data_IF_345506524304
#
_entry.id   IF_345506524304
#
_cell.length_a   1.000
_cell.length_b   1.000
_cell.length_c   1.000
_cell.angle_alpha   90.00
_cell.angle_beta   90.00
_cell.angle_gamma   90.00
#
_symmetry.space_group_name_H-M   'P 1'
#
loop_
_entity.id
_entity.type
_entity.pdbx_description
1 polymer ?
#
# COMPACT_ATOMS: atom_id res chain seq x y z
N UNK A 1 -49.48 -21.82 23.78
CA UNK A 1 -48.81 -21.09 22.74
C UNK A 1 -48.70 -19.93 22.65
N UNK A 2 -49.30 -18.78 23.19
CA UNK A 2 -48.89 -17.13 22.90
C UNK A 2 -47.95 -16.88 23.84
N UNK A 3 -47.87 -17.41 25.19
CA UNK A 3 -47.29 -17.09 26.27
C UNK A 3 -45.50 -17.37 26.33
N UNK A 4 -45.81 -18.23 25.50
CA UNK A 4 -43.70 -18.90 25.16
C UNK A 4 -42.82 -17.68 23.70
N UNK A 5 -43.83 -17.68 22.83
CA UNK A 5 -43.90 -17.07 21.94
C UNK A 5 -43.04 -15.00 22.45
N UNK A 6 -43.85 -14.90 23.64
CA UNK A 6 -43.48 -13.68 23.85
C UNK A 6 -42.34 -14.00 25.40
N UNK A 7 -41.86 -15.19 25.83
CA UNK A 7 -40.43 -14.85 26.37
C UNK A 7 -39.18 -15.63 25.49
N UNK A 8 -39.73 -15.74 24.36
CA UNK A 8 -38.34 -16.06 23.39
C UNK A 8 -38.41 -14.47 22.71
N UNK A 9 -39.15 -14.03 22.45
CA UNK A 9 -38.75 -12.49 22.05
C UNK A 9 -38.08 -11.59 22.95
N UNK A 10 -38.41 -12.13 24.16
CA UNK A 10 -37.92 -11.17 25.52
C UNK A 10 -36.26 -11.64 25.36
N UNK A 11 -35.89 -12.85 25.45
CA UNK A 11 -34.88 -13.54 25.87
C UNK A 11 -33.91 -12.93 24.50
N UNK A 12 -34.25 -13.09 23.13
CA UNK A 12 -33.44 -12.48 22.41
C UNK A 12 -33.73 -10.96 22.03
N UNK A 13 -34.25 -10.36 22.89
CA UNK A 13 -33.78 -8.82 23.00
C UNK A 13 -33.11 -8.54 23.77
N UNK A 14 -32.70 -9.28 25.08
CA UNK A 14 -32.21 -9.33 26.33
C UNK A 14 -30.57 -9.51 26.02
N UNK A 15 -30.30 -10.42 24.73
CA UNK A 15 -29.12 -10.98 23.81
C UNK A 15 -28.34 -9.59 23.03
N UNK A 16 -29.18 -8.62 22.90
CA UNK A 16 -28.70 -7.47 22.45
C UNK A 16 -28.18 -6.61 23.36
N UNK A 17 -27.82 -6.54 24.32
CA UNK A 17 -27.29 -5.83 25.23
C UNK A 17 -26.07 -5.49 24.44
N UNK A 18 -25.75 -4.20 23.81
CA UNK A 18 -24.54 -3.68 23.56
C UNK A 18 -23.58 -3.46 24.43
N UNK A 19 -22.32 -4.64 24.92
CA UNK A 19 -21.47 -4.23 25.77
C UNK A 19 -20.90 -3.20 24.79
N UNK A 20 -21.19 -1.80 25.36
CA UNK A 20 -20.64 -0.84 25.50
C UNK A 20 -19.61 -1.04 26.59
N UNK A 21 -18.64 -1.80 26.12
CA UNK A 21 -17.36 -1.41 26.63
C UNK A 21 -16.97 0.38 26.74
N UNK A 22 -16.74 1.20 27.41
CA UNK A 22 -16.15 2.36 27.71
C UNK A 22 -14.71 1.68 27.06
N UNK A 23 -14.65 1.67 25.77
CA UNK A 23 -13.44 1.64 24.83
C UNK A 23 -12.86 3.35 24.92
N UNK A 24 -11.73 3.84 26.24
CA UNK A 24 -10.86 5.11 26.15
C UNK A 24 -11.16 5.67 24.39
N UNK A 25 -11.33 6.79 24.62
CA UNK A 25 -11.25 7.74 22.99
C UNK A 25 -10.14 7.46 22.72
N UNK A 26 -10.43 6.81 21.52
CA UNK A 26 -9.10 5.87 20.27
C UNK A 26 -8.57 6.98 20.15
N UNK A 27 -7.19 7.27 20.77
CA UNK A 27 -6.78 8.63 20.36
C UNK A 27 -5.72 7.84 19.03
N UNK A 28 -6.24 8.72 18.15
CA UNK A 28 -5.22 8.48 16.58
C UNK A 28 -3.68 8.17 16.60
N UNK A 29 -3.00 7.79 16.41
CA UNK A 29 -1.58 8.08 16.17
C UNK A 29 -1.41 8.85 14.85
N UNK A 30 -0.04 9.32 14.60
CA UNK A 30 0.70 9.72 13.57
C UNK A 30 1.39 8.64 13.26
N UNK A 31 1.87 7.24 13.65
CA UNK A 31 2.71 6.25 13.33
C UNK A 31 1.71 5.78 12.15
N UNK A 32 2.15 5.68 11.10
CA UNK A 32 2.34 4.62 10.06
C UNK A 32 3.75 3.46 9.63
N UNK A 33 3.13 2.64 8.71
CA UNK A 33 4.28 2.20 8.77
C UNK A 33 4.17 1.26 7.04
N UNK A 34 5.16 0.51 7.14
CA UNK A 34 5.29 -0.56 5.99
C UNK A 34 6.07 -1.49 6.22
N UNK A 35 5.42 -2.49 5.23
CA UNK A 35 5.65 -3.86 5.69
C UNK A 35 7.27 -4.07 4.37
N UNK A 36 8.06 -4.87 5.16
CA UNK A 36 9.18 -5.41 4.46
C UNK A 36 9.31 -6.54 4.62
N UNK A 37 10.64 -7.29 3.71
CA UNK A 37 11.35 -8.28 4.10
C UNK A 37 11.45 -8.86 5.35
N UNK A 38 10.86 -9.80 5.81
CA UNK A 38 10.65 -10.27 7.50
C UNK A 38 11.02 -9.35 8.07
N UNK A 39 10.25 -8.14 7.76
CA UNK A 39 10.11 -7.06 8.79
C UNK A 39 9.30 -5.65 8.47
N UNK A 40 8.86 -4.86 9.53
CA UNK A 40 8.04 -4.06 9.52
C UNK A 40 8.81 -2.82 9.69
N UNK A 41 8.71 -1.39 8.43
CA UNK A 41 9.30 0.04 8.99
C UNK A 41 7.96 0.88 9.54
N UNK A 42 8.40 1.16 10.60
CA UNK A 42 7.44 2.16 11.24
C UNK A 42 8.08 3.51 11.48
N UNK A 43 7.18 4.20 11.06
CA UNK A 43 7.41 5.70 10.93
C UNK A 43 6.85 6.48 11.85
N UNK A 44 7.08 7.20 12.98
CA UNK A 44 6.71 8.27 14.23
C UNK A 44 6.88 8.95 13.49
N UNK A 45 6.71 10.37 14.59
CA UNK A 45 6.48 11.91 14.46
C UNK A 45 7.97 12.25 14.22
N UNK A 46 9.03 11.85 14.98
CA UNK A 46 10.35 12.37 15.70
C UNK A 46 11.40 11.45 14.53
N UNK A 47 11.07 9.90 14.59
CA UNK A 47 12.22 8.87 14.92
C UNK A 47 11.16 8.31 13.52
N UNK A 48 11.81 7.02 12.62
CA UNK A 48 11.70 5.96 11.50
C UNK A 48 12.25 4.93 11.39
N UNK A 49 12.02 3.96 12.12
CA UNK A 49 12.65 2.68 12.74
C UNK A 49 12.43 1.48 11.65
N UNK A 50 13.02 0.19 11.27
CA UNK A 50 12.91 -0.91 10.60
C UNK A 50 13.41 -1.92 11.72
N UNK A 51 12.72 -2.75 12.13
CA UNK A 51 12.93 -3.94 12.42
C UNK A 51 12.64 -5.65 11.81
N UNK A 52 13.14 -6.06 12.11
CA UNK A 52 13.76 -7.19 10.70
C UNK A 52 14.16 -8.27 11.43
N UNK A 53 13.37 -9.32 11.36
CA UNK A 53 13.87 -10.75 11.90
C UNK A 53 14.91 -11.23 10.76
N UNK A 54 16.46 -11.64 11.64
CA UNK A 54 17.46 -12.04 11.23
C UNK A 54 16.84 -13.99 10.88
N UNK A 55 18.26 -14.40 10.05
CA UNK A 55 17.55 -15.42 10.09
C UNK A 55 18.00 -17.05 10.96
N UNK A 56 18.51 -15.92 12.40
CA UNK A 56 19.15 -16.87 13.18
C UNK A 56 17.48 -16.91 14.33
N UNK A 57 16.69 -16.31 13.82
CA UNK A 57 15.07 -15.91 14.64
C UNK A 57 15.50 -14.74 15.52
N UNK A 58 16.69 -13.88 15.36
CA UNK A 58 17.16 -12.90 16.45
C UNK A 58 16.07 -11.26 15.59
N UNK A 59 15.51 -10.67 16.36
CA UNK A 59 15.00 -9.26 16.04
C UNK A 59 16.28 -8.12 15.86
N UNK A 60 16.36 -7.50 15.04
CA UNK A 60 17.65 -6.50 14.37
C UNK A 60 16.69 -5.52 14.19
N UNK A 61 17.11 -4.28 15.29
CA UNK A 61 15.83 -2.77 15.24
C UNK A 61 16.78 -1.93 15.20
N UNK A 62 16.86 -1.08 13.75
CA UNK A 62 17.28 -0.19 13.05
C UNK A 62 16.64 1.19 13.01
N UNK A 63 17.57 2.47 13.49
CA UNK A 63 16.78 3.64 13.17
C UNK A 63 17.00 4.04 11.87
N UNK A 64 16.04 4.65 10.71
CA UNK A 64 16.45 4.73 9.23
C UNK A 64 16.78 6.13 9.66
N UNK A 65 17.95 7.28 8.97
CA UNK A 65 17.99 8.50 9.19
C UNK A 65 16.53 9.19 8.05
N UNK A 66 15.98 10.51 9.39
CA UNK A 66 14.95 11.03 8.82
C UNK A 66 15.73 12.34 8.39
N UNK A 67 15.57 12.50 6.68
CA UNK A 67 15.70 13.82 6.25
C UNK A 67 15.03 15.13 7.05
N UNK A 68 15.68 15.60 7.94
CA UNK A 68 15.10 16.51 9.52
C UNK A 68 14.61 17.87 8.38
N UNK A 69 14.58 18.01 7.51
CA UNK A 69 14.73 19.28 6.64
C UNK A 69 12.88 19.48 6.39
N UNK A 70 11.84 19.65 6.89
CA UNK A 70 10.92 20.02 5.95
C UNK A 70 10.75 21.17 5.11
N UNK A 71 10.87 20.81 3.66
CA UNK A 71 11.08 21.77 2.65
C UNK A 71 9.68 22.46 2.53
N UNK A 72 9.83 23.87 2.27
CA UNK A 72 9.10 24.81 2.33
C UNK A 72 7.46 24.19 1.76
N UNK A 73 8.40 23.82 0.44
CA UNK A 73 6.78 22.50 -0.78
C UNK A 73 6.47 21.76 -0.01
N UNK A 74 7.04 21.04 1.04
CA UNK A 74 6.28 19.70 1.59
C UNK A 74 4.99 20.59 2.38
N UNK A 75 4.76 21.91 2.74
CA UNK A 75 3.27 22.76 3.42
C UNK A 75 2.73 22.81 2.27
N UNK A 76 3.32 23.35 0.98
CA UNK A 76 2.23 23.65 -0.64
C UNK A 76 1.28 22.66 -0.31
N UNK A 77 -0.14 22.70 -0.35
CA UNK A 77 -1.08 21.72 -1.05
C UNK A 77 -1.04 21.63 -2.56
N UNK A 78 -0.83 20.29 -2.73
CA UNK A 78 -0.29 18.76 -3.85
C UNK A 78 1.07 19.19 -4.16
N UNK A 79 1.52 20.01 -4.01
CA UNK A 79 3.32 19.68 -4.03
C UNK A 79 3.79 18.92 -3.17
N UNK A 80 2.95 19.01 -1.67
CA UNK A 80 3.26 18.01 -0.72
C UNK A 80 3.12 16.50 -0.72
N UNK A 81 1.99 16.58 -1.50
CA UNK A 81 1.71 15.12 -2.09
C UNK A 81 2.86 14.25 -2.79
N UNK A 82 3.00 15.03 -3.54
CA UNK A 82 4.37 14.47 -4.70
C UNK A 82 5.68 14.30 -4.13
N UNK A 83 6.00 15.43 -3.30
CA UNK A 83 6.89 15.36 -2.70
C UNK A 83 6.90 13.89 -1.51
N UNK A 84 6.09 13.92 -0.56
CA UNK A 84 6.02 12.27 0.16
C UNK A 84 5.89 11.52 -0.56
N UNK A 85 5.33 11.44 -1.88
CA UNK A 85 5.06 10.33 -2.80
C UNK A 85 6.55 9.90 -2.57
N UNK A 86 7.39 10.81 -3.32
CA UNK A 86 8.91 10.29 -3.49
C UNK A 86 9.39 9.91 -2.68
N UNK A 87 9.82 11.02 -1.69
CA UNK A 87 9.93 10.59 -0.35
C UNK A 87 10.03 9.02 0.22
N UNK A 88 8.77 8.59 0.34
CA UNK A 88 7.98 7.24 1.12
C UNK A 88 8.81 6.05 -0.14
N UNK A 89 8.83 6.44 -1.20
CA UNK A 89 9.18 5.48 -2.62
C UNK A 89 10.63 5.68 -2.07
N UNK A 90 11.70 6.58 -1.99
CA UNK A 90 13.02 6.53 -1.81
C UNK A 90 13.30 5.39 -0.68
N UNK A 91 12.98 5.89 0.57
CA UNK A 91 12.91 5.82 2.01
C UNK A 91 12.36 4.10 2.00
N UNK A 92 11.16 3.69 1.25
CA UNK A 92 10.49 2.41 1.21
C UNK A 92 11.48 1.03 0.61
N UNK A 93 12.09 1.97 -0.68
CA UNK A 93 12.56 1.41 -1.38
C UNK A 93 14.13 0.72 -0.63
N UNK A 94 14.45 2.09 0.11
CA UNK A 94 15.68 1.37 0.43
C UNK A 94 15.80 0.64 2.33
N UNK A 95 14.40 0.75 2.56
CA UNK A 95 14.25 0.20 3.18
C UNK A 95 13.95 -1.53 3.68
N UNK A 96 13.20 -1.64 2.11
CA UNK A 96 12.98 -3.11 1.40
C UNK A 96 14.44 -3.70 1.27
N UNK A 97 15.16 -2.90 0.38
CA UNK A 97 16.65 -3.94 0.13
C UNK A 97 17.44 -3.61 1.31
N UNK A 98 17.16 -3.19 2.13
CA UNK A 98 18.38 -3.20 3.22
C UNK A 98 17.62 -4.64 4.65
N UNK A 99 16.21 -4.65 4.78
CA UNK A 99 15.65 -5.51 5.04
C UNK A 99 15.60 -6.72 4.62
N UNK A 100 16.02 -7.47 2.98
CA UNK A 100 16.64 -8.52 2.53
C UNK A 100 17.57 -8.94 2.68
N UNK A 101 18.52 -7.79 2.69
CA UNK A 101 20.05 -8.09 3.66
C UNK A 101 20.16 -8.66 4.83
N UNK A 102 19.56 -7.97 5.62
CA UNK A 102 19.51 -7.94 6.86
C UNK A 102 19.00 -9.79 7.48
N UNK A 103 17.39 -9.65 6.76
CA UNK A 103 16.89 -10.95 6.97
C UNK A 103 17.89 -12.18 6.70
N UNK A 104 18.46 -11.75 5.70
CA UNK A 104 19.86 -13.24 4.92
C UNK A 104 20.87 -13.41 6.12
N UNK A 105 21.26 -12.27 6.92
CA UNK A 105 21.95 -12.31 8.68
C UNK A 105 21.99 -14.06 9.64
N UNK A 106 22.93 -14.42 9.57
CA UNK A 106 23.11 -15.49 10.45
C UNK A 106 22.05 -16.89 9.63
N UNK A 107 21.49 -17.02 8.95
CA UNK A 107 21.35 -18.35 8.10
C UNK A 107 22.00 -19.23 7.96
N UNK A 108 21.78 -20.15 8.95
CA UNK A 108 22.59 -21.53 8.73
C UNK A 108 23.15 -21.99 7.83
N UNK A 109 24.62 -22.67 7.07
CA UNK A 109 24.96 -22.87 5.93
C UNK A 109 24.39 -24.28 5.56
N UNK A 110 23.72 -24.65 6.02
CA UNK A 110 22.49 -25.71 5.69
C UNK A 110 21.21 -25.73 4.99
N UNK A 111 20.84 -24.13 5.49
CA UNK A 111 19.53 -23.51 4.45
C UNK A 111 19.81 -22.71 3.61
N UNK A 112 21.37 -22.53 3.24
CA UNK A 112 21.54 -22.07 2.37
C UNK A 112 21.28 -23.19 0.83
N UNK A 113 20.63 -22.86 0.12
CA UNK A 113 19.64 -23.56 -1.04
C UNK A 113 20.48 -24.62 -1.10
N UNK A 114 20.63 -25.99 -1.93
CA UNK A 114 21.27 -26.93 -2.47
C UNK A 114 21.93 -26.40 -3.67
N UNK A 115 21.03 -25.31 -3.90
CA UNK A 115 21.48 -24.90 -5.55
C UNK A 115 23.35 -24.22 -5.58
N UNK A 116 23.67 -24.18 -4.17
CA UNK A 116 25.71 -23.85 -4.24
C UNK A 116 26.24 -25.22 -4.56
N UNK A 117 25.73 -26.06 -5.07
CA UNK A 117 26.40 -27.17 -5.32
C UNK A 117 26.93 -27.15 -6.56
N UNK A 118 26.70 -26.26 -7.01
CA UNK A 118 27.25 -26.52 -8.76
C UNK A 118 27.37 -24.66 -8.94
N UNK A 119 28.90 -24.07 -8.25
CA UNK A 119 28.35 -22.75 -9.03
C UNK A 119 28.87 -22.81 -10.36
N UNK A 120 27.49 -22.21 -11.07
CA UNK A 120 27.38 -22.15 -12.20
C UNK A 120 28.57 -20.67 -12.92
N UNK A 121 29.36 -20.51 -14.24
CA UNK A 121 29.65 -19.66 -14.43
C UNK A 121 29.11 -18.41 -14.14
N UNK A 122 27.71 -18.38 -14.72
CA UNK A 122 26.53 -17.53 -14.49
C UNK A 122 26.43 -16.83 -12.59
N UNK A 123 26.46 -18.21 -11.87
CA UNK A 123 26.49 -17.70 -10.68
C UNK A 123 27.50 -16.35 -9.96
N UNK A 124 28.92 -16.70 -10.53
CA UNK A 124 30.26 -16.10 -10.33
C UNK A 124 30.21 -15.48 -11.32
N UNK A 125 29.42 -14.88 -12.18
CA UNK A 125 28.91 -13.76 -12.85
C UNK A 125 27.68 -12.28 -12.46
N UNK A 126 27.10 -13.38 -12.01
CA UNK A 126 25.92 -12.87 -10.97
C UNK A 126 26.39 -12.13 -9.53
N UNK A 127 27.29 -12.87 -8.87
CA UNK A 127 28.00 -12.28 -7.70
C UNK A 127 29.00 -11.23 -8.50
N UNK A 128 29.61 -11.03 -9.23
CA UNK A 128 30.51 -10.00 -9.80
C UNK A 128 30.02 -8.49 -9.88
N UNK A 129 28.81 -8.74 -10.61
CA UNK A 129 27.70 -7.76 -10.87
C UNK A 129 26.65 -7.18 -10.57
N UNK A 130 26.53 -8.04 -9.16
CA UNK A 130 25.36 -7.92 -8.43
C UNK A 130 24.50 -6.38 -8.81
N UNK A 131 24.99 -5.73 -8.08
CA UNK A 131 24.46 -4.07 -7.78
C UNK A 131 24.02 -3.84 -9.68
N UNK A 132 24.61 -4.27 -10.36
CA UNK A 132 24.41 -3.78 -12.20
C UNK A 132 22.95 -4.94 -12.24
N UNK A 133 23.15 -6.07 -12.04
CA UNK A 133 21.85 -7.41 -12.19
C UNK A 133 20.33 -6.01 -11.42
N UNK A 134 20.83 -5.81 -10.24
CA UNK A 134 19.68 -5.39 -9.47
C UNK A 134 19.37 -3.97 -10.08
N UNK A 135 19.87 -3.10 -10.66
CA UNK A 135 19.40 -1.71 -11.44
C UNK A 135 18.95 -2.57 -12.86
N UNK A 136 19.40 -3.67 -13.08
CA UNK A 136 19.01 -4.13 -14.91
C UNK A 136 17.68 -4.66 -14.30
N UNK A 137 16.98 -5.13 -12.93
CA UNK A 137 15.88 -6.14 -12.97
C UNK A 137 15.04 -4.96 -12.88
N UNK A 138 15.16 -3.67 -12.00
CA UNK A 138 14.13 -2.42 -11.36
C UNK A 138 14.16 -1.94 -12.47
N UNK A 139 14.98 -1.75 -13.70
CA UNK A 139 14.79 -0.71 -15.26
C UNK A 139 13.56 -2.15 -15.84
N UNK A 140 14.24 -2.94 -15.98
CA UNK A 140 13.27 -3.81 -16.65
C UNK A 140 11.37 -4.33 -16.36
N UNK A 141 11.74 -4.23 -14.58
CA UNK A 141 10.49 -4.25 -14.37
C UNK A 141 9.46 -2.87 -14.06
N UNK A 142 10.43 -1.81 -14.22
CA UNK A 142 9.44 -0.50 -14.67
C UNK A 142 8.92 -0.23 -16.00
N UNK A 143 9.93 -0.81 -17.10
CA UNK A 143 9.37 -1.24 -18.57
C UNK A 143 8.10 -1.76 -18.55
N UNK A 144 8.26 -2.65 -17.90
CA UNK A 144 7.10 -3.99 -17.83
C UNK A 144 5.61 -3.64 -17.53
N UNK A 145 5.87 -2.66 -16.57
CA UNK A 145 4.80 -1.97 -15.58
C UNK A 145 4.46 -1.31 -16.48
N UNK A 146 4.95 -0.28 -16.85
CA UNK A 146 4.77 0.83 -18.13
C UNK A 146 4.14 -0.04 -19.17
N UNK A 147 4.71 -0.96 -19.74
CA UNK A 147 3.89 -1.60 -20.96
C UNK A 147 2.46 -1.47 -20.44
N UNK A 148 2.51 -3.04 -19.00
CA UNK A 148 1.45 -3.77 -19.57
C UNK A 148 -0.06 -2.82 -18.28
N UNK A 149 0.76 -1.57 -17.71
CA UNK A 149 -0.53 -0.95 -16.97
C UNK A 149 -1.02 0.41 -17.96
N UNK A 150 -0.10 1.02 -18.72
CA UNK A 150 -0.25 2.07 -19.38
C UNK A 150 -0.34 1.87 -20.81
N UNK A 151 0.35 1.46 -21.42
CA UNK A 151 0.46 1.01 -22.84
C UNK A 151 -0.77 0.16 -23.26
N UNK A 152 -0.51 -1.37 -22.77
CA UNK A 152 -1.28 -2.20 -23.33
C UNK A 152 -2.96 -1.65 -23.01
N UNK A 153 -3.27 -1.23 -21.56
CA UNK A 153 -5.26 -0.85 -22.22
C UNK A 153 -5.26 0.48 -23.38
N UNK A 154 -4.16 1.07 -23.68
CA UNK A 154 -4.24 2.05 -24.73
C UNK A 154 -4.16 1.14 -26.14
N UNK A 155 -3.24 0.79 -26.33
CA UNK A 155 -3.11 -0.02 -27.35
C UNK A 155 -4.53 -0.97 -28.05
N UNK A 156 -5.04 -2.00 -26.65
CA UNK A 156 -6.59 -2.37 -27.03
C UNK A 156 -7.39 -1.64 -27.15
N UNK A 157 -8.01 -0.17 -26.72
CA UNK A 157 -8.84 0.54 -27.04
C UNK A 157 -8.64 0.84 -28.26
N UNK A 158 -7.30 1.22 -28.92
CA UNK A 158 -7.19 1.78 -30.16
C UNK A 158 -7.27 1.10 -31.15
N UNK A 159 -6.96 -0.20 -30.70
CA UNK A 159 -7.01 -1.42 -31.94
C UNK A 159 -8.56 -1.69 -32.39
N UNK A 160 -9.67 -1.47 -30.96
CA UNK A 160 -10.96 -1.76 -30.88
C UNK A 160 -11.20 -1.10 -31.62
N UNK A 161 -11.53 0.11 -31.58
CA UNK A 161 -11.84 1.23 -31.67
C UNK A 161 -12.01 1.70 -33.02
N UNK A 162 -10.56 1.18 -33.95
CA UNK A 162 -10.66 1.23 -35.52
C UNK A 162 -11.75 0.50 -36.03
N UNK A 163 -11.81 -0.91 -35.38
CA UNK A 163 -13.02 -1.60 -35.97
C UNK A 163 -14.35 -1.50 -35.87
N UNK A 164 -14.58 -0.60 -34.65
CA UNK A 164 -16.34 -0.23 -33.93
C UNK A 164 -16.58 1.55 -34.27
N UNK A 165 -15.69 1.79 -34.46
CA UNK A 165 -16.46 3.45 -34.66
C UNK A 165 -15.72 4.08 -35.74
N UNK A 166 -17.07 4.39 -36.81
CA UNK A 166 -16.67 4.82 -38.24
C UNK A 166 -15.69 5.94 -37.83
N UNK A 167 -15.47 6.87 -38.95
CA UNK A 167 -14.37 8.09 -38.81
C UNK A 167 -15.54 9.49 -38.68
N UNK A 168 -16.44 9.07 -38.76
CA UNK A 168 -17.74 9.83 -38.95
C UNK A 168 -18.21 10.63 -37.34
N UNK A 169 -17.53 9.89 -36.47
CA UNK A 169 -18.38 9.53 -34.46
C UNK A 169 -17.39 9.86 -33.95
N UNK A 170 -16.16 10.50 -34.21
CA UNK A 170 -15.20 11.33 -33.65
C UNK A 170 -15.92 12.65 -32.84
N UNK A 171 -16.94 11.91 -32.04
CA UNK A 171 -17.66 12.96 -30.86
C UNK A 171 -17.29 12.94 -29.69
N UNK A 172 -16.99 14.11 -29.10
CA UNK A 172 -16.84 13.93 -27.26
C UNK A 172 -17.12 13.23 -26.47
N UNK A 173 -18.31 12.49 -26.94
CA UNK A 173 -18.46 11.20 -26.03
C UNK A 173 -18.15 9.99 -26.76
N UNK A 174 -17.48 9.61 -27.86
CA UNK A 174 -16.69 8.42 -28.24
C UNK A 174 -15.22 9.28 -27.33
N UNK A 175 -14.87 9.92 -27.30
CA UNK A 175 -13.35 9.86 -26.44
C UNK A 175 -13.64 9.89 -25.24
N UNK A 176 -14.63 10.20 -24.41
CA UNK A 176 -14.93 10.07 -23.31
C UNK A 176 -15.20 8.49 -22.93
N UNK A 177 -16.19 8.29 -23.18
CA UNK A 177 -16.12 6.60 -23.35
C UNK A 177 -14.74 5.97 -23.82
N UNK A 178 -14.53 5.80 -24.77
CA UNK A 178 -12.54 5.07 -25.03
C UNK A 178 -12.17 5.66 -23.68
N UNK A 179 -11.90 6.43 -23.42
CA UNK A 179 -10.58 6.62 -22.10
C UNK A 179 -11.77 6.44 -20.92
N UNK A 180 -12.76 6.14 -20.82
CA UNK A 180 -13.13 5.36 -19.45
C UNK A 180 -13.29 3.80 -19.51
N UNK A 181 -13.36 3.41 -20.58
CA UNK A 181 -12.97 1.79 -21.14
C UNK A 181 -11.66 1.33 -21.24
N UNK A 182 -10.87 2.44 -21.20
CA UNK A 182 -9.29 2.48 -21.20
C UNK A 182 -9.08 2.22 -19.88
N UNK A 183 -9.52 3.00 -18.47
CA UNK A 183 -9.48 3.34 -17.06
C UNK A 183 -9.78 2.31 -16.92
N UNK A 184 -11.21 1.94 -17.01
CA UNK A 184 -11.68 0.21 -16.80
C UNK A 184 -10.42 -0.80 -16.80
N UNK A 185 -9.92 -0.79 -17.88
CA UNK A 185 -9.02 -2.36 -18.65
C UNK A 185 -7.57 -1.82 -17.74
N UNK A 186 -7.14 -0.74 -17.09
CA UNK A 186 -5.91 -0.58 -16.41
C UNK A 186 -6.34 -1.09 -15.47
N UNK A 187 -7.84 -0.92 -14.33
CA UNK A 187 -7.83 -1.23 -13.33
C UNK A 187 -8.56 -3.04 -13.07
N UNK A 188 -9.10 -3.20 -14.28
CA UNK A 188 -8.91 -4.64 -14.21
C UNK A 188 -7.54 -5.33 -14.48
N UNK A 189 -6.62 -5.15 -15.69
CA UNK A 189 -4.95 -5.77 -15.12
C UNK A 189 -4.56 -5.42 -13.86
N UNK A 190 -4.32 -4.20 -12.96
CA UNK A 190 -4.29 -4.21 -11.99
C UNK A 190 -4.87 -5.05 -10.71
N UNK A 191 -5.75 -5.49 -10.66
CA UNK A 191 -6.84 -6.62 -9.89
C UNK A 191 -5.99 -7.92 -10.12
N UNK A 192 -5.91 -8.07 -12.06
CA UNK A 192 -5.42 -9.44 -12.06
C UNK A 192 -4.21 -9.48 -11.15
N UNK A 193 -3.40 -8.86 -11.42
CA UNK A 193 -1.79 -8.62 -11.33
C UNK A 193 -1.60 -8.63 -9.70
N UNK A 194 -2.67 -7.94 -9.18
CA UNK A 194 -2.32 -7.93 -7.79
C UNK A 194 -3.20 -9.47 -6.88
N UNK A 195 -3.94 -10.16 -8.02
CA UNK A 195 -4.43 -11.71 -7.32
C UNK A 195 -3.62 -12.47 -7.96
N UNK A 196 -2.53 -12.34 -8.78
CA UNK A 196 -1.60 -13.39 -8.84
C UNK A 196 -0.38 -13.43 -8.10
N UNK A 197 -0.14 -11.53 -7.74
CA UNK A 197 1.30 -11.63 -6.75
C UNK A 197 0.51 -11.96 -5.96
N UNK A 198 -0.14 -11.74 -5.09
CA UNK A 198 -1.00 -11.84 -3.49
C UNK A 198 -1.11 -13.45 -3.76
N UNK A 199 -0.76 -14.35 -4.49
CA UNK A 199 -0.77 -15.87 -4.14
C UNK A 199 1.29 -16.37 -4.08
N UNK A 200 2.09 -15.65 -4.58
CA UNK A 200 3.42 -16.08 -4.28
C UNK A 200 3.59 -15.95 -3.29
N UNK A 201 4.58 -16.66 -2.31
CA UNK A 201 4.65 -17.28 -1.21
C UNK A 201 5.15 -16.13 -0.33
N UNK A 202 6.40 -15.67 -1.25
CA UNK A 202 7.34 -14.19 -0.95
C UNK A 202 6.55 -12.89 -0.52
N UNK A 203 5.98 -12.99 -1.34
CA UNK A 203 4.63 -11.74 -1.28
C UNK A 203 3.60 -12.06 -0.23
N UNK A 204 3.08 -13.01 -0.50
CA UNK A 204 2.52 -13.43 1.24
C UNK A 204 2.95 -13.26 2.46
N UNK A 205 4.37 -13.79 2.07
CA UNK A 205 4.99 -13.07 3.78
C UNK A 205 4.82 -11.71 3.98
N UNK A 206 5.31 -10.88 2.98
CA UNK A 206 4.94 -9.18 3.45
C UNK A 206 4.32 -9.19 3.63
N UNK A 207 2.78 -9.70 2.85
CA UNK A 207 1.62 -8.72 3.39
C UNK A 207 0.85 -9.21 4.92
N UNK A 208 1.38 -10.78 5.87
CA UNK A 208 1.05 -10.93 6.95
C UNK A 208 2.21 -9.76 7.81
N UNK A 209 3.50 -9.11 7.20
CA UNK A 209 3.89 -8.56 8.02
C UNK A 209 3.09 -6.98 7.94
N UNK A 210 2.42 -7.08 6.49
CA UNK A 210 1.64 -5.89 6.52
C UNK A 210 0.26 -5.86 7.48
N UNK A 211 -0.63 -6.96 7.43
CA UNK A 211 -1.50 -7.27 8.77
C UNK A 211 -1.09 -7.04 10.24
N UNK A 212 0.32 -7.71 10.50
CA UNK A 212 0.55 -7.62 11.41
C UNK A 212 0.92 -6.00 11.64
N UNK A 213 1.67 -4.81 10.94
CA UNK A 213 1.50 -3.76 10.93
C UNK A 213 0.42 -2.77 11.16
N UNK A 214 -0.87 -3.08 10.74
CA UNK A 214 -2.15 -2.78 11.13
C UNK A 214 -2.53 -3.00 12.29
N UNK A 215 -2.52 -4.29 12.97
CA UNK A 215 -3.20 -4.72 14.20
C UNK A 215 -2.24 -4.37 15.13
N UNK A 216 -0.58 -3.81 15.25
CA UNK A 216 -0.32 -3.63 16.47
C UNK A 216 -0.60 -2.24 16.10
N UNK A 217 -0.61 -1.31 14.96
CA UNK A 217 -0.90 0.39 15.38
C UNK A 217 -2.48 0.07 15.61
N UNK A 218 -3.76 -0.46 15.16
CA UNK A 218 -4.77 -0.56 15.92
C UNK A 218 -4.89 -1.42 17.34
N UNK A 219 -3.78 -1.87 18.08
CA UNK A 219 -3.44 -2.16 19.68
C UNK A 219 -3.12 -0.95 20.19
N UNK A 220 -2.31 -0.12 19.63
CA UNK A 220 -1.67 0.82 20.13
C UNK A 220 -2.20 2.34 20.21
N UNK A 221 -3.46 2.19 19.37
CA UNK A 221 -4.12 3.52 19.54
C UNK A 221 -5.71 3.03 20.33
N UNK A 222 -6.17 1.95 20.82
CA UNK A 222 -6.97 1.41 21.69
C UNK A 222 -6.56 1.33 23.12
N UNK A 223 -4.92 1.92 23.33
CA UNK A 223 -4.29 2.09 24.68
C UNK A 223 -4.29 0.47 25.04
N UNK A 224 -3.98 -0.27 24.38
CA UNK A 224 -3.97 -1.80 24.89
C UNK A 224 -2.25 -1.87 25.12
N UNK A 225 -1.92 -2.57 26.00
CA UNK A 225 -0.26 -2.96 26.12
C UNK A 225 0.30 -3.59 24.56
N UNK A 226 1.40 -3.71 24.16
CA UNK A 226 1.79 -4.09 22.63
C UNK A 226 2.18 -5.53 23.05
N UNK A 227 1.67 -6.88 22.90
CA UNK A 227 1.64 -8.08 23.54
C UNK A 227 1.49 -8.66 22.32
N UNK A 228 2.17 -9.41 21.39
CA UNK A 228 1.88 -10.64 20.21
C UNK A 228 0.25 -10.89 20.53
N UNK A 229 -0.26 -11.57 22.14
CA UNK A 229 -1.74 -12.05 22.21
C UNK A 229 -2.52 -10.76 22.08
N UNK A 230 -2.75 -9.13 22.59
CA UNK A 230 -3.02 -8.31 22.04
C UNK A 230 -3.09 -7.83 21.09
N UNK A 231 -2.18 -7.54 20.45
CA UNK A 231 -1.92 -7.14 18.70
C UNK A 231 -3.23 -8.11 18.07
N UNK A 232 -2.75 -9.17 18.32
CA UNK A 232 -3.62 -10.59 17.50
C UNK A 232 -5.32 -10.22 17.36
N UNK A 233 -5.53 -9.93 18.32
CA UNK A 233 -7.19 -9.54 18.63
C UNK A 233 -7.66 -8.34 17.13
N UNK A 234 -6.56 -7.55 17.08
CA UNK A 234 -7.55 -6.97 16.19
C UNK A 234 -7.08 -7.22 15.17
N UNK A 235 -8.14 -6.12 13.82
CA UNK A 235 -8.58 -6.64 12.43
C UNK A 235 -7.12 -6.35 11.81
N UNK A 236 -6.84 -6.96 10.48
CA UNK A 236 -5.69 -6.72 9.38
C UNK A 236 -6.01 -5.31 9.06
N UNK A 237 -7.16 -4.87 8.81
CA UNK A 237 -7.61 -3.72 8.16
C UNK A 237 -7.37 -2.64 8.62
N UNK A 238 -6.97 -1.44 7.98
CA UNK A 238 -6.77 -0.08 8.75
C UNK A 238 -7.34 0.95 7.56
N UNK A 239 -7.93 1.92 8.36
CA UNK A 239 -8.70 3.05 6.84
C UNK A 239 -8.04 3.99 6.61
N UNK A 240 -6.27 4.10 7.38
CA UNK A 240 -5.71 4.89 6.85
C UNK A 240 -4.30 4.59 5.73
N UNK A 241 -4.50 3.05 5.47
CA UNK A 241 -3.26 2.62 5.14
C UNK A 241 -3.04 3.30 3.35
N UNK A 242 -1.70 3.26 3.35
CA UNK A 242 -1.03 3.55 1.79
C UNK A 242 -2.01 2.58 0.82
N UNK A 243 -2.30 1.81 0.91
CA UNK A 243 -3.13 0.79 -0.15
C UNK A 243 -4.61 1.37 -0.58
N UNK A 244 -4.57 1.97 0.00
CA UNK A 244 -6.27 2.94 0.13
C UNK A 244 -5.73 3.82 -0.82
N UNK A 245 -4.89 5.04 -1.21
CA UNK A 245 -4.16 5.83 -1.92
C UNK A 245 -3.54 5.22 -3.30
N UNK A 246 -3.34 4.17 -3.38
CA UNK A 246 -3.26 3.33 -5.06
C UNK A 246 -4.62 3.17 -5.90
N UNK A 247 -5.45 2.78 -4.64
CA UNK A 247 -6.96 3.06 -5.45
C UNK A 247 -7.48 4.66 -5.65
N UNK A 248 -7.57 5.33 -5.39
CA UNK A 248 -7.93 6.87 -5.39
C UNK A 248 -6.66 7.46 -6.50
N UNK A 249 -5.89 6.44 -7.03
CA UNK A 249 -4.58 7.27 -7.79
C UNK A 249 -5.39 6.87 -9.11
N UNK A 250 -5.88 5.36 -8.97
CA UNK A 250 -6.52 4.97 -9.92
C UNK A 250 -7.82 5.68 -10.50
N UNK A 251 -8.32 5.95 -9.28
CA UNK A 251 -9.74 6.70 -10.15
C UNK A 251 -9.72 8.42 -10.83
N UNK A 252 -9.09 8.56 -10.04
CA UNK A 252 -7.99 10.13 -10.40
C UNK A 252 -7.16 9.88 -11.64
N UNK A 253 -6.19 9.30 -12.03
CA UNK A 253 -6.13 9.13 -13.08
C UNK A 253 -7.14 9.04 -14.28
N UNK A 254 -7.95 8.24 -13.78
CA UNK A 254 -9.17 7.64 -14.96
C UNK A 254 -9.63 9.20 -15.52
N UNK A 255 -10.44 10.07 -14.50
CA UNK A 255 -10.69 11.47 -14.35
C UNK A 255 -9.81 12.34 -15.47
N UNK A 256 -8.83 12.66 -14.94
CA UNK A 256 -7.70 13.39 -15.37
C UNK A 256 -7.09 13.20 -16.64
N UNK A 257 -7.29 11.83 -17.32
CA UNK A 257 -6.62 11.30 -18.36
C UNK A 257 -8.17 11.24 -19.82
N UNK A 258 -8.94 11.37 -18.67
CA UNK A 258 -10.50 11.83 -19.87
C UNK A 258 -10.51 13.01 -19.91
N UNK A 259 -10.61 13.49 -18.79
CA UNK A 259 -9.63 15.28 -19.52
C UNK A 259 -8.52 15.97 -19.86
N UNK A 260 -7.93 15.27 -19.88
CA UNK A 260 -6.59 15.83 -21.12
C UNK A 260 -7.03 15.02 -22.35
N UNK A 261 -7.22 14.25 -22.49
CA UNK A 261 -7.92 13.53 -24.10
C UNK A 261 -8.69 14.03 -24.72
N UNK A 262 -9.81 14.76 -23.99
CA UNK A 262 -11.17 15.85 -24.24
C UNK A 262 -10.42 17.22 -24.76
N UNK A 263 -9.59 17.88 -23.76
CA UNK A 263 -9.28 19.45 -23.84
C UNK A 263 -7.64 19.17 -25.13
N UNK A 264 -7.22 17.98 -25.23
CA UNK A 264 -5.95 17.66 -25.63
C UNK A 264 -6.21 17.36 -27.13
N UNK A 265 -7.21 16.68 -27.33
CA UNK A 265 -7.80 15.99 -28.73
C UNK A 265 -6.71 14.36 -29.27
N UNK A 266 -6.83 14.35 -30.03
CA UNK A 266 -5.86 13.06 -30.82
C UNK A 266 -4.76 13.49 -30.73
N UNK A 267 -3.63 12.80 -30.68
CA UNK A 267 -2.31 13.06 -30.90
C UNK A 267 -1.41 11.99 -30.89
N UNK A 268 0.00 11.76 -31.50
CA UNK A 268 0.49 10.78 -32.06
C UNK A 268 0.76 9.80 -30.61
N UNK A 269 0.69 8.17 -30.28
CA UNK A 269 1.11 7.77 -29.46
C UNK A 269 1.83 8.07 -28.39
N UNK A 270 3.14 8.72 -29.21
CA UNK A 270 4.07 9.30 -28.02
C UNK A 270 3.39 10.71 -27.05
N UNK A 271 3.07 11.10 -27.92
CA UNK A 271 2.57 12.46 -27.38
C UNK A 271 1.97 12.28 -25.89
N UNK A 272 0.98 10.97 -26.46
CA UNK A 272 -0.10 10.41 -25.51
C UNK A 272 0.23 10.20 -24.12
N UNK A 273 1.75 9.17 -24.62
CA UNK A 273 2.34 8.86 -23.19
C UNK A 273 3.32 9.25 -22.54
N UNK A 274 3.53 11.17 -23.33
CA UNK A 274 4.12 12.14 -22.76
C UNK A 274 3.74 12.55 -21.76
N UNK A 275 2.44 13.07 -22.31
CA UNK A 275 1.35 13.71 -21.50
C UNK A 275 0.95 13.27 -20.51
N UNK A 276 0.82 11.84 -20.61
CA UNK A 276 -0.02 10.64 -19.64
C UNK A 276 1.24 10.87 -18.24
N UNK A 277 2.93 10.64 -18.58
CA UNK A 277 3.76 11.05 -17.59
C UNK A 277 3.75 12.57 -16.93
N UNK A 278 3.57 13.12 -17.55
CA UNK A 278 3.76 15.16 -17.49
C UNK A 278 2.33 14.67 -16.17
N UNK A 279 1.57 14.12 -16.44
CA UNK A 279 -0.05 14.42 -15.67
C UNK A 279 0.05 13.68 -14.20
N UNK A 280 0.95 12.29 -13.94
CA UNK A 280 1.49 11.66 -12.45
C UNK A 280 1.58 12.35 -11.40
N UNK A 281 2.76 13.45 -11.79
CA UNK A 281 2.57 14.00 -10.48
C UNK A 281 1.57 14.87 -9.71
N UNK A 282 0.66 15.73 -11.33
CA UNK A 282 -0.56 16.27 -10.15
C UNK A 282 -1.93 15.00 -9.89
N UNK A 283 -2.22 14.24 -10.64
CA UNK A 283 -2.82 12.69 -10.18
C UNK A 283 -2.21 12.41 -8.68
N UNK A 284 -0.88 12.11 -8.42
CA UNK A 284 -0.45 12.21 -7.03
C UNK A 284 -0.66 13.23 -6.05
N UNK A 285 -0.36 14.39 -5.93
CA UNK A 285 -0.93 15.22 -5.49
C UNK A 285 -2.35 15.53 -5.16
N UNK A 286 -3.27 15.73 -6.18
CA UNK A 286 -4.66 15.75 -5.83
C UNK A 286 -5.28 14.31 -4.89
N UNK A 287 -4.87 13.13 -5.47
CA UNK A 287 -5.01 12.43 -4.94
C UNK A 287 -4.51 11.73 -3.35
N UNK A 288 -3.31 12.71 -3.06
CA UNK A 288 -2.85 12.53 -1.69
C UNK A 288 -3.91 13.59 -0.92
N UNK A 289 -4.38 14.77 -1.60
CA UNK A 289 -5.25 15.27 -0.74
C UNK A 289 -6.79 14.91 -0.36
N UNK A 290 -6.87 14.45 -1.72
CA UNK A 290 -8.27 13.59 -1.08
C UNK A 290 -7.79 12.51 -0.02
N UNK A 291 -6.88 11.66 0.06
CA UNK A 291 -6.59 10.65 1.13
C UNK A 291 -6.66 11.29 2.44
N UNK A 292 -5.85 12.62 2.73
CA UNK A 292 -5.88 13.06 3.80
C UNK A 292 -7.21 13.55 3.59
N UNK A 293 -7.99 14.17 3.11
CA UNK A 293 -9.21 14.80 3.64
C UNK A 293 -10.45 14.11 4.34
N UNK A 294 -10.18 12.38 3.31
CA UNK A 294 -10.46 11.48 3.88
C UNK A 294 -10.51 11.08 4.94
N UNK A 295 -8.67 10.89 5.73
CA UNK A 295 -8.34 10.25 6.34
C UNK A 295 -9.14 11.45 8.10
N UNK A 296 -9.27 12.49 7.64
CA UNK A 296 -9.74 13.21 9.11
C UNK A 296 -11.22 13.75 9.20
N UNK A 297 -11.62 12.74 7.99
CA UNK A 297 -13.55 13.25 7.99
C UNK A 297 -14.21 12.00 8.23
N UNK A 298 -13.02 10.78 8.75
CA UNK A 298 -13.60 9.36 8.41
C UNK A 298 -15.18 8.81 9.14
N UNK A 299 -15.48 9.92 10.10
CA UNK A 299 -16.49 10.12 10.86
C UNK A 299 -17.95 10.35 9.83
N UNK A 300 -17.83 11.20 8.87
CA UNK A 300 -18.36 11.31 7.60
C UNK A 300 -19.15 10.17 7.40
N UNK A 301 -20.02 9.84 6.89
CA UNK A 301 -20.59 8.82 6.16
C UNK A 301 -20.57 8.49 3.97
N UNK A 302 -20.10 9.99 3.66
CA UNK A 302 -19.44 10.10 2.76
C UNK A 302 -18.21 9.55 2.56
N UNK A 303 -17.40 10.44 3.67
CA UNK A 303 -15.81 9.79 3.65
C UNK A 303 -15.54 7.73 3.64
N UNK A 304 -16.24 7.62 4.79
CA UNK A 304 -16.66 6.32 5.14
C UNK A 304 -16.92 5.48 3.46
N UNK A 305 -17.57 6.09 2.44
CA UNK A 305 -18.25 5.20 1.47
C UNK A 305 -16.77 5.65 0.88
N UNK A 306 -16.46 6.32 0.54
CA UNK A 306 -14.77 6.17 -0.35
C UNK A 306 -13.99 5.46 0.45
N UNK A 307 -13.44 5.23 1.32
CA UNK A 307 -12.74 4.47 1.90
C UNK A 307 -12.66 2.97 1.47
N UNK A 308 -14.31 2.56 1.58
CA UNK A 308 -14.36 1.01 1.15
C UNK A 308 -13.67 0.05 0.16
N UNK A 309 -13.58 0.78 -0.88
CA UNK A 309 -13.10 0.21 -1.67
C UNK A 309 -11.15 -0.21 -1.59
N UNK A 310 -10.89 1.29 -0.64
CA UNK A 310 -9.70 0.82 -0.17
C UNK A 310 -9.03 0.20 0.80
N UNK A 311 -10.76 -0.37 1.76
CA UNK A 311 -10.70 -1.51 2.60
C UNK A 311 -10.78 -2.97 2.09
N UNK A 312 -11.43 -2.80 0.69
CA UNK A 312 -11.45 -3.90 0.11
C UNK A 312 -10.55 -4.57 -0.09
N UNK A 313 -9.47 -3.64 -1.19
CA UNK A 313 -8.05 -3.56 -1.72
C UNK A 313 -7.26 -4.59 -0.52
N UNK A 314 -7.58 -4.48 0.59
CA UNK A 314 -6.56 -5.25 1.81
C UNK A 314 -7.12 -6.32 1.79
N UNK A 315 -8.11 -6.85 1.36
CA UNK A 315 -8.29 -8.14 1.45
C UNK A 315 -7.07 -8.74 0.33
N UNK A 316 -6.60 -8.44 -0.57
CA UNK A 316 -5.25 -8.99 -1.09
C UNK A 316 -3.93 -8.63 -1.04
N UNK A 317 -3.95 -7.18 -0.15
CA UNK A 317 -2.76 -6.74 -0.13
C UNK A 317 -2.05 -6.66 1.79
N UNK A 318 -3.02 -7.95 2.77
CA UNK A 318 -3.07 -7.75 4.22
C UNK A 318 -3.26 -9.31 4.16
N UNK A 319 -2.74 -10.30 5.20
CA UNK A 319 -3.12 -11.82 5.45
C UNK A 319 -2.63 -11.52 7.00
N UNK A 320 -3.16 -12.72 7.93
CA UNK A 320 -3.39 -13.08 8.86
C UNK A 320 -1.82 -13.41 9.88
N UNK A 321 -1.06 -12.16 10.51
CA UNK A 321 0.33 -12.55 10.61
C UNK A 321 0.05 -13.88 11.84
N UNK A 322 1.40 -14.40 12.24
CA UNK A 322 1.38 -15.37 13.35
C UNK A 322 2.05 -14.58 14.99
N UNK A 323 2.37 -14.76 15.72
CA UNK A 323 2.20 -14.19 17.00
C UNK A 323 4.24 -14.03 16.58
N UNK A 324 4.93 -14.34 16.49
CA UNK A 324 6.41 -14.10 15.67
C UNK A 324 6.36 -12.96 14.72
N UNK A 325 5.60 -12.80 13.52
CA UNK A 325 5.52 -11.86 12.37
C UNK A 325 4.95 -10.77 13.83
N UNK A 326 4.18 -10.39 14.43
CA UNK A 326 3.27 -9.44 15.42
C UNK A 326 4.64 -8.82 16.54
N UNK A 327 5.19 -9.99 17.05
CA UNK A 327 6.73 -9.40 17.95
C UNK A 327 7.95 -8.70 17.08
N UNK A 328 7.65 -8.47 15.65
CA UNK A 328 8.88 -7.50 14.73
C UNK A 328 7.82 -6.47 15.16
N UNK A 329 6.60 -6.37 14.56
CA UNK A 329 5.83 -4.93 14.59
C UNK A 329 5.88 -4.63 15.83
N UNK A 330 5.67 -4.93 16.95
CA UNK A 330 6.09 -4.35 18.27
C UNK A 330 7.25 -3.87 18.61
N UNK A 331 8.54 -4.44 18.15
CA UNK A 331 9.69 -4.10 17.76
C UNK A 331 10.01 -3.06 17.41
N UNK A 332 9.19 -2.77 16.20
CA UNK A 332 9.34 -1.63 15.65
C UNK A 332 8.77 -0.06 15.89
N UNK A 333 7.45 -0.89 16.43
CA UNK A 333 6.26 0.47 16.88
C UNK A 333 6.96 0.95 18.11
N UNK A 334 7.10 0.13 19.09
CA UNK A 334 8.27 0.47 20.62
C UNK A 334 9.47 1.67 20.29
N UNK A 335 9.96 1.18 19.22
CA UNK A 335 11.24 2.05 18.56
C UNK A 335 11.02 3.80 18.19
N UNK A 336 9.42 3.46 17.69
CA UNK A 336 8.96 5.25 17.27
C UNK A 336 8.06 5.42 18.25
N UNK A 337 7.40 5.22 19.07
CA UNK A 337 6.59 5.61 20.14
C UNK A 337 7.51 6.99 20.59
N UNK A 338 7.00 8.16 20.69
CA UNK A 338 7.61 9.52 21.24
C UNK A 338 7.31 9.23 22.93
N UNK A 339 8.12 9.76 23.29
CA UNK A 339 8.49 10.14 25.42
C UNK A 339 7.35 11.05 25.19
N UNK A 340 6.91 11.75 24.56
CA UNK A 340 5.67 13.15 24.89
C UNK A 340 4.53 12.47 24.11
N UNK A 341 3.33 12.07 24.52
CA UNK A 341 2.19 11.86 23.69
C UNK A 341 1.91 13.23 23.13
N UNK A 342 1.56 14.25 23.14
CA UNK A 342 1.39 14.94 22.82
C UNK A 342 2.05 15.20 21.22
N UNK A 343 3.15 15.04 21.24
CA UNK A 343 3.91 14.73 19.50
C UNK A 343 3.23 13.76 18.84
N UNK A 344 2.35 12.73 19.55
CA UNK A 344 1.18 11.48 18.16
C UNK A 344 -0.02 11.87 18.52
N UNK A 345 -0.08 12.95 17.91
CA UNK A 345 -2.31 13.58 17.64
C UNK A 345 -1.56 13.64 16.42
N UNK A 346 -2.94 12.97 15.55
CA UNK A 346 -3.53 12.72 13.89
C UNK A 346 -4.12 14.22 13.97
#
# INVERSE_FOLDING_TARGET
MAKDKAKDKAEKKSKKSKVTCDMPEIKKTTIGGQALIEGVMMVGPKRTCIAVRKGDGTIHVEEVPQTEKVTYFETVPFIRGCIRFYKMLVTGTGALMKSAEISEEGRPEDQKTEEEGKQSLLDRYFEKHYNLMITLSAILGIILSVGIFLLLPKVIVDVVSRYIVDEVYNTFKVTVILNLIEGFLRMMFFFIYLIFASKLKDVKRVWQYHGAEHKTIACYEAGMPLTPENVMKFPRFHPRCGTAFMFIVMAISILIYTLAGVLVGEHSMLINVLLRVVLVPIICGVSYEILRFVGRHDKNPFCRFLSKPGLWLQNFTTEEPDAKICEVAIASMMAVIPEDKEDDVW
#
